data_IF_627361480433
#
_entry.id   IF_627361480433
#
_cell.length_a   1.000
_cell.length_b   1.000
_cell.length_c   1.000
_cell.angle_alpha   90.00
_cell.angle_beta   90.00
_cell.angle_gamma   90.00
#
_symmetry.space_group_name_H-M   'P 1'
#
loop_
_entity.id
_entity.type
_entity.pdbx_description
1 polymer ?
#
# COMPACT_ATOMS: atom_id res chain seq x y z
N UNK A 1 -24.03 2.39 10.88
CA UNK A 1 -22.14 2.68 11.03
C UNK A 1 -21.33 1.96 10.33
N UNK A 2 -20.21 2.83 10.78
CA UNK A 2 -18.73 2.49 9.56
C UNK A 2 -18.28 0.91 9.00
N UNK A 3 -18.21 0.29 8.13
CA UNK A 3 -17.25 -0.93 8.59
C UNK A 3 -15.85 -0.23 9.15
N UNK A 4 -14.93 -1.82 9.00
CA UNK A 4 -13.52 -1.19 9.33
C UNK A 4 -12.76 -0.65 8.41
N UNK A 5 -13.05 -1.10 7.52
CA UNK A 5 -12.65 -0.96 5.59
C UNK A 5 -12.85 0.55 6.02
N UNK A 6 -14.04 1.21 5.81
CA UNK A 6 -14.59 2.41 5.35
C UNK A 6 -13.55 3.58 6.43
N UNK A 7 -13.74 2.96 7.98
CA UNK A 7 -12.94 4.14 8.74
C UNK A 7 -11.22 3.68 8.36
N UNK A 8 -10.85 3.04 7.72
CA UNK A 8 -9.84 3.00 7.79
C UNK A 8 -9.06 4.13 6.55
N UNK A 9 -10.25 3.60 5.79
CA UNK A 9 -10.16 4.81 4.46
C UNK A 9 -10.25 6.29 4.74
N UNK A 10 -11.03 6.40 5.63
CA UNK A 10 -11.30 8.07 6.04
C UNK A 10 -10.03 8.59 6.93
N UNK A 11 -9.77 7.76 7.80
CA UNK A 11 -7.97 8.21 8.41
C UNK A 11 -7.09 8.37 7.46
N UNK A 12 -7.14 7.46 6.84
CA UNK A 12 -5.52 7.52 5.22
C UNK A 12 -6.06 8.45 4.44
N UNK A 13 -7.31 9.14 4.26
CA UNK A 13 -7.53 10.32 3.56
C UNK A 13 -6.67 11.58 3.28
N UNK A 14 -6.48 12.20 4.33
CA UNK A 14 -5.90 13.57 4.55
C UNK A 14 -4.22 13.02 3.78
N UNK A 15 -3.45 12.00 5.19
CA UNK A 15 -2.20 12.13 4.82
C UNK A 15 -2.16 11.50 2.80
N UNK A 16 -2.65 10.86 2.21
CA UNK A 16 -2.84 10.37 1.00
C UNK A 16 -2.88 12.07 -0.34
N UNK A 17 -3.81 13.16 0.31
CA UNK A 17 -4.37 14.23 0.06
C UNK A 17 -2.19 14.99 -0.01
N UNK A 18 -1.90 15.47 1.26
CA UNK A 18 -0.89 15.71 1.40
C UNK A 18 0.39 15.04 0.79
N UNK A 19 0.42 13.93 0.59
CA UNK A 19 1.25 13.19 -0.07
C UNK A 19 1.11 13.56 -1.82
N UNK A 20 0.32 13.29 -2.27
CA UNK A 20 -0.16 13.56 -3.45
C UNK A 20 0.07 15.13 -3.68
N UNK A 21 0.05 16.01 -3.43
CA UNK A 21 0.11 17.57 -3.01
C UNK A 21 1.77 17.99 -3.53
N UNK A 22 2.83 16.60 -2.45
CA UNK A 22 4.28 16.90 -3.02
C UNK A 22 5.10 16.48 -4.72
N UNK A 23 3.94 15.52 -5.24
CA UNK A 23 4.33 14.94 -6.44
C UNK A 23 5.47 14.21 -6.23
N UNK A 24 5.92 13.95 -5.26
CA UNK A 24 6.76 12.92 -5.26
C UNK A 24 6.27 10.99 -5.23
N UNK A 25 7.10 10.37 -5.54
CA UNK A 25 7.15 8.92 -5.59
C UNK A 25 6.36 8.29 -4.03
N UNK A 26 5.46 7.49 -4.17
CA UNK A 26 5.04 7.18 -2.79
C UNK A 26 5.25 5.67 -2.55
N UNK A 27 5.45 5.56 -1.37
CA UNK A 27 5.04 3.80 -0.42
C UNK A 27 3.65 3.72 -0.34
N UNK A 28 2.95 3.21 -0.79
CA UNK A 28 1.83 2.68 -0.13
C UNK A 28 1.34 1.26 0.22
N UNK A 29 1.43 0.75 1.49
CA UNK A 29 1.64 -0.21 2.52
C UNK A 29 -0.07 -0.74 2.42
N UNK A 30 -0.47 -2.09 2.20
CA UNK A 30 -1.61 -2.78 2.49
C UNK A 30 -1.49 -3.70 3.67
N UNK A 31 -2.14 -4.19 4.64
CA UNK A 31 -2.17 -4.63 5.58
C UNK A 31 -3.61 -5.72 5.80
N UNK A 32 -3.63 -6.76 5.20
CA UNK A 32 -4.86 -7.79 5.66
C UNK A 32 -4.37 -8.86 6.66
N UNK A 33 -5.12 -9.93 7.21
CA UNK A 33 -4.97 -10.99 7.91
C UNK A 33 -3.98 -11.63 7.90
N UNK A 34 -3.94 -11.66 6.85
CA UNK A 34 -2.96 -13.03 6.28
C UNK A 34 -1.39 -12.49 5.67
N UNK A 35 -0.97 -11.56 4.94
CA UNK A 35 -0.64 -10.56 4.34
C UNK A 35 -0.12 -9.56 4.32
N UNK A 36 0.65 -9.10 3.84
CA UNK A 36 0.95 -7.64 3.87
C UNK A 36 1.44 -7.40 2.35
N UNK A 37 1.38 -5.87 1.57
CA UNK A 37 1.34 -5.75 0.16
C UNK A 37 2.14 -4.28 0.76
N UNK A 38 3.04 -4.15 -0.49
CA UNK A 38 3.83 -2.93 -0.64
C UNK A 38 3.96 -2.54 -1.79
N UNK A 39 3.60 -1.18 -2.30
CA UNK A 39 3.87 -0.67 -3.98
C UNK A 39 4.28 0.76 -4.00
N UNK A 40 5.61 0.86 -4.80
CA UNK A 40 6.08 2.26 -5.18
C UNK A 40 5.55 2.83 -6.52
N UNK A 41 4.46 3.85 -6.06
CA UNK A 41 3.71 4.89 -7.09
C UNK A 41 4.09 5.63 -7.27
N UNK A 42 4.55 6.19 -8.69
CA UNK A 42 4.76 7.25 -9.20
C UNK A 42 3.93 8.47 -8.77
N UNK A 43 4.77 9.49 -8.48
CA UNK A 43 4.16 11.18 -8.17
C UNK A 43 2.79 11.38 -9.20
N UNK A 44 3.02 11.26 -9.76
CA UNK A 44 1.69 11.08 -10.99
C UNK A 44 0.59 10.39 -10.52
N UNK A 45 0.59 9.25 -9.60
CA UNK A 45 -0.13 8.79 -9.32
C UNK A 45 -0.83 7.39 -10.39
N UNK A 46 -0.42 7.83 -11.72
CA UNK A 46 -0.74 6.44 -12.65
C UNK A 46 0.12 5.70 -12.70
N UNK A 47 1.40 4.97 -12.30
CA UNK A 47 2.43 4.06 -12.81
C UNK A 47 2.53 3.16 -11.36
N UNK A 48 2.99 2.35 -11.19
CA UNK A 48 3.27 1.42 -10.53
C UNK A 48 4.74 1.28 -10.48
N UNK A 49 5.79 1.58 -9.77
CA UNK A 49 7.19 1.85 -10.29
C UNK A 49 7.61 0.38 -9.71
N UNK A 50 7.14 -0.65 -8.70
CA UNK A 50 7.59 -1.15 -7.85
C UNK A 50 6.83 -1.78 -7.53
N UNK A 51 6.45 -3.26 -6.80
CA UNK A 51 5.83 -3.87 -5.90
C UNK A 51 6.05 -5.16 -5.17
N UNK A 52 6.21 -5.59 -3.73
CA UNK A 52 6.75 -6.33 -2.97
C UNK A 52 5.22 -7.04 -1.98
N UNK A 53 5.33 -8.14 -1.74
CA UNK A 53 4.56 -8.79 -1.07
C UNK A 53 4.37 -10.02 -0.39
N UNK A 54 4.09 -10.41 0.69
CA UNK A 54 4.38 -11.78 1.22
C UNK A 54 3.69 -12.94 0.66
N UNK A 55 2.83 -12.40 -0.72
CA UNK A 55 1.85 -13.04 -1.41
C UNK A 55 2.74 -13.63 -2.19
N UNK A 56 4.56 -13.12 -2.99
CA UNK A 56 5.13 -13.59 -3.90
C UNK A 56 5.59 -15.00 -4.03
N UNK A 57 5.53 -15.54 -4.46
CA UNK A 57 6.11 -17.09 -3.94
C UNK A 57 7.95 -17.20 -3.25
N UNK A 58 8.83 -16.45 -3.81
CA UNK A 58 10.01 -16.49 -3.61
C UNK A 58 9.59 -15.56 -2.26
N UNK A 59 9.12 -14.45 -2.09
CA UNK A 59 9.37 -13.85 -0.34
C UNK A 59 8.70 -15.09 0.57
N UNK A 60 7.75 -15.94 0.05
CA UNK A 60 6.89 -16.79 0.99
C UNK A 60 7.98 -17.96 1.22
N UNK A 61 8.50 -18.33 0.32
CA UNK A 61 10.14 -19.21 0.37
C UNK A 61 11.17 -18.83 1.20
N UNK A 62 11.56 -17.48 1.29
CA UNK A 62 12.74 -16.71 2.20
C UNK A 62 11.84 -16.72 3.28
N UNK A 63 10.70 -16.59 3.47
CA UNK A 63 10.22 -16.85 4.68
C UNK A 63 9.42 -18.02 5.79
N UNK A 64 10.07 -19.13 5.00
CA UNK A 64 9.92 -20.42 5.49
C UNK A 64 8.86 -21.56 5.32
N UNK A 65 8.10 -20.91 4.55
CA UNK A 65 6.73 -21.35 3.68
C UNK A 65 6.95 -21.97 2.54
#
# INVERSE_FOLDING_TARGET
>A
MLTKKEQRLRRARQTRIRIATQGVARLTVNRTNLHIYASVISGDGGKVIACASTAEAEVRKALGA
#
